data_IF_282814610550
#
_entry.id   IF_282814610550
#
_cell.length_a   1.000
_cell.length_b   1.000
_cell.length_c   1.000
_cell.angle_alpha   90.00
_cell.angle_beta   90.00
_cell.angle_gamma   90.00
#
_symmetry.space_group_name_H-M   'P 1'
#
loop_
_entity.id
_entity.type
_entity.pdbx_description
1 polymer ?
#
# COMPACT_ATOMS: atom_id res chain seq x y z
N UNK A 1 -18.33 -7.02 -14.98
CA UNK A 1 -18.09 -7.48 -15.95
C UNK A 1 -17.09 -8.75 -15.48
N UNK A 2 -18.11 -10.08 -15.81
CA UNK A 2 -17.77 -11.63 -15.16
C UNK A 2 -16.41 -11.70 -14.94
N UNK A 3 -15.15 -11.06 -15.34
CA UNK A 3 -13.86 -11.62 -15.47
C UNK A 3 -13.33 -10.44 -14.14
N UNK A 4 -14.28 -9.04 -13.75
CA UNK A 4 -13.63 -8.82 -12.70
C UNK A 4 -12.98 -9.29 -11.61
N UNK A 5 -14.05 -10.30 -11.00
CA UNK A 5 -13.94 -11.03 -9.86
C UNK A 5 -12.76 -11.93 -9.56
N UNK A 6 -12.71 -12.50 -10.87
CA UNK A 6 -11.24 -13.47 -10.80
C UNK A 6 -10.26 -13.03 -10.53
N UNK A 7 -10.08 -11.99 -11.66
CA UNK A 7 -8.77 -11.29 -11.51
C UNK A 7 -8.73 -10.42 -9.95
N UNK A 8 -9.54 -9.77 -9.55
CA UNK A 8 -9.33 -9.32 -8.02
C UNK A 8 -8.63 -10.47 -6.90
N UNK A 9 -9.42 -11.98 -7.15
CA UNK A 9 -9.38 -13.02 -6.25
C UNK A 9 -7.88 -13.37 -6.58
N UNK A 10 -7.39 -13.28 -7.67
CA UNK A 10 -6.00 -13.96 -8.68
C UNK A 10 -4.90 -12.77 -7.48
N UNK A 11 -5.36 -11.65 -7.85
CA UNK A 11 -4.51 -10.44 -7.51
C UNK A 11 -4.26 -10.59 -5.88
N UNK A 12 -5.03 -10.67 -4.92
CA UNK A 12 -5.14 -11.24 -3.63
C UNK A 12 -4.45 -12.23 -3.18
N UNK A 13 -4.25 -13.26 -3.68
CA UNK A 13 -3.32 -14.44 -3.49
C UNK A 13 -1.79 -13.95 -3.97
N UNK A 14 -2.00 -13.72 -5.11
CA UNK A 14 -0.53 -12.98 -5.58
C UNK A 14 0.05 -11.99 -4.40
N UNK A 15 -0.37 -10.75 -3.97
CA UNK A 15 -0.17 -9.98 -2.79
C UNK A 15 0.16 -10.96 -1.52
N UNK A 16 -1.16 -11.66 -1.44
CA UNK A 16 -0.42 -13.13 -0.34
C UNK A 16 0.94 -13.38 -0.39
N UNK A 17 1.02 -14.21 -1.32
CA UNK A 17 2.46 -14.67 -1.75
C UNK A 17 3.91 -13.72 -1.42
N UNK A 18 3.62 -12.44 -2.37
CA UNK A 18 4.57 -11.09 -1.76
C UNK A 18 4.79 -11.02 -0.58
N UNK A 19 3.71 -10.47 0.52
CA UNK A 19 3.74 -10.76 1.69
C UNK A 19 4.69 -11.46 2.38
N UNK A 20 4.61 -12.53 2.01
CA UNK A 20 5.20 -14.00 2.35
C UNK A 20 6.99 -13.77 2.14
N UNK A 21 7.20 -13.11 1.12
CA UNK A 21 8.42 -13.18 0.41
C UNK A 21 8.78 -12.04 1.16
N UNK A 22 8.09 -10.75 1.25
CA UNK A 22 8.86 -9.34 1.80
C UNK A 22 9.24 -9.85 3.52
N UNK A 23 8.66 -10.86 3.96
CA UNK A 23 8.75 -10.73 5.57
C UNK A 23 9.90 -12.04 5.51
N UNK A 24 10.23 -12.65 4.27
CA UNK A 24 11.08 -13.54 4.67
C UNK A 24 12.55 -13.42 4.00
N UNK A 25 12.20 -11.91 3.34
CA UNK A 25 13.82 -11.84 2.60
C UNK A 25 15.11 -11.91 3.86
N UNK A 26 16.17 -12.09 3.35
CA UNK A 26 16.44 -12.59 2.02
C UNK A 26 16.81 -14.13 1.68
N UNK A 27 16.07 -14.88 2.30
CA UNK A 27 16.04 -16.21 2.73
C UNK A 27 15.75 -16.66 0.94
N UNK A 28 14.58 -16.51 0.48
CA UNK A 28 14.12 -16.86 -0.76
C UNK A 28 14.86 -15.98 -2.06
N UNK A 29 15.72 -14.90 -2.16
CA UNK A 29 16.41 -14.52 -2.89
C UNK A 29 16.53 -15.07 -4.33
N UNK A 30 16.96 -16.18 -3.89
CA UNK A 30 17.26 -17.17 -5.37
C UNK A 30 16.06 -17.30 -6.26
N UNK A 31 15.05 -17.40 -6.10
CA UNK A 31 13.51 -17.34 -7.05
C UNK A 31 12.97 -16.59 -7.34
N UNK A 32 13.55 -15.20 -7.14
CA UNK A 32 13.06 -13.75 -7.95
C UNK A 32 14.45 -13.28 -8.84
N UNK A 33 15.46 -13.55 -8.78
CA UNK A 33 16.96 -13.29 -10.01
C UNK A 33 16.56 -14.43 -10.89
N UNK A 34 15.61 -15.31 -11.12
CA UNK A 34 16.23 -16.05 -11.99
C UNK A 34 15.36 -15.94 -13.47
N UNK A 35 14.45 -15.31 -12.99
CA UNK A 35 13.16 -15.60 -14.72
C UNK A 35 12.62 -14.04 -14.78
N UNK A 36 13.04 -13.29 -16.13
CA UNK A 36 12.25 -12.95 -16.68
C UNK A 36 10.97 -12.97 -16.63
N UNK A 37 10.21 -13.88 -16.75
CA UNK A 37 8.62 -14.26 -16.43
C UNK A 37 8.07 -14.05 -14.86
N UNK A 38 9.40 -14.08 -13.64
CA UNK A 38 8.79 -13.64 -12.63
C UNK A 38 8.78 -11.79 -12.43
N UNK A 39 9.47 -11.14 -13.22
CA UNK A 39 9.28 -9.40 -13.03
C UNK A 39 8.31 -9.22 -14.35
N UNK A 40 7.74 -9.76 -15.10
CA UNK A 40 6.78 -10.01 -15.89
C UNK A 40 5.17 -9.72 -15.06
N UNK A 41 5.47 -11.08 -14.68
CA UNK A 41 4.09 -11.52 -13.79
C UNK A 41 3.67 -10.43 -12.89
N UNK A 42 5.07 -9.87 -11.83
CA UNK A 42 5.09 -9.27 -10.77
C UNK A 42 4.07 -7.57 -11.51
N UNK A 43 4.82 -7.29 -12.47
CA UNK A 43 4.48 -5.89 -13.33
C UNK A 43 3.21 -6.18 -13.91
N UNK A 44 2.21 -7.29 -14.29
CA UNK A 44 1.26 -7.74 -14.82
C UNK A 44 0.05 -7.29 -13.29
N UNK A 45 0.13 -8.19 -12.40
CA UNK A 45 -0.64 -8.05 -11.79
C UNK A 45 -0.49 -6.98 -10.62
N UNK A 46 0.72 -6.18 -10.68
CA UNK A 46 1.03 -4.63 -10.15
C UNK A 46 0.17 -3.33 -11.03
N UNK A 47 0.32 -3.57 -12.57
CA UNK A 47 -0.10 -2.95 -12.67
C UNK A 47 -1.82 -2.72 -13.54
N UNK A 48 -2.15 -3.99 -13.99
CA UNK A 48 -3.17 -4.24 -14.47
C UNK A 48 -4.73 -3.90 -13.65
N UNK A 49 -4.47 -4.52 -12.35
CA UNK A 49 -5.27 -4.56 -11.28
C UNK A 49 -5.58 -2.72 -10.61
N UNK A 50 -4.37 -2.40 -10.74
CA UNK A 50 -4.42 -0.61 -10.45
C UNK A 50 -5.15 -0.11 -11.38
N UNK A 51 -4.74 -0.50 -12.74
CA UNK A 51 -5.59 0.62 -14.16
C UNK A 51 -7.19 0.17 -13.65
N UNK A 52 -7.72 -0.72 -13.96
CA UNK A 52 -9.05 -1.31 -13.63
C UNK A 52 -9.48 -1.07 -12.54
N UNK A 53 -8.96 -0.73 -11.32
CA UNK A 53 -9.66 -0.29 -10.05
C UNK A 53 -9.58 1.22 -9.98
N UNK A 54 -8.62 1.55 -10.66
CA UNK A 54 -8.97 3.42 -10.44
C UNK A 54 -9.86 3.25 -11.67
N UNK A 55 -9.71 2.68 -13.02
CA UNK A 55 -11.23 2.92 -13.55
C UNK A 55 -12.25 2.62 -13.17
N UNK A 56 -12.74 2.15 -12.59
CA UNK A 56 -13.79 2.05 -11.66
C UNK A 56 -14.35 2.65 -10.88
N UNK A 57 -13.19 3.14 -10.00
CA UNK A 57 -13.46 4.24 -9.19
C UNK A 57 -13.58 5.57 -9.59
N UNK A 58 -13.00 5.42 -10.44
CA UNK A 58 -13.22 7.38 -11.78
C UNK A 58 -14.72 6.96 -12.16
N UNK A 59 -15.42 6.20 -12.45
CA UNK A 59 -16.62 5.92 -12.82
C UNK A 59 -17.76 6.31 -12.27
N UNK A 60 -17.25 5.85 -10.79
CA UNK A 60 -18.33 5.58 -10.04
C UNK A 60 -18.48 6.72 -9.33
N UNK A 61 -17.42 7.32 -9.16
CA UNK A 61 -17.06 9.23 -8.70
C UNK A 61 -16.10 9.08 -8.98
N UNK A 62 -15.54 10.62 -9.39
CA UNK A 62 -13.83 10.68 -9.56
C UNK A 62 -13.51 11.30 -8.22
N UNK A 63 -13.74 11.68 -7.40
CA UNK A 63 -13.24 11.83 -5.72
C UNK A 63 -12.86 11.15 -5.49
N UNK A 64 -13.84 10.04 -5.51
CA UNK A 64 -12.92 8.78 -4.75
C UNK A 64 -11.52 8.23 -4.97
N UNK A 65 -11.43 8.87 -6.42
CA UNK A 65 -9.93 8.54 -7.12
C UNK A 65 -9.00 9.45 -6.17
N UNK A 66 -9.32 10.94 -5.86
CA UNK A 66 -8.51 11.81 -4.88
C UNK A 66 -8.52 11.58 -3.82
N UNK A 67 -9.76 10.72 -2.84
CA UNK A 67 -9.48 10.51 -1.83
C UNK A 67 -8.38 9.19 -1.61
N UNK A 68 -8.46 8.49 -2.36
CA UNK A 68 -7.44 7.47 -2.29
C UNK A 68 -6.23 7.57 -2.35
N UNK A 69 -5.63 8.80 -3.42
CA UNK A 69 -4.52 9.68 -3.18
C UNK A 69 -3.98 10.53 -2.06
N UNK A 70 -5.32 10.66 -1.43
CA UNK A 70 -5.11 11.69 -0.60
C UNK A 70 -4.72 10.97 0.93
N UNK A 71 -5.15 9.77 0.96
CA UNK A 71 -5.11 9.08 2.10
C UNK A 71 -3.73 8.39 1.79
N UNK A 72 -2.95 7.87 0.70
CA UNK A 72 -1.79 7.38 0.44
C UNK A 72 -1.04 8.72 0.80
N UNK A 73 -0.93 9.66 0.50
CA UNK A 73 -0.09 10.76 0.98
C UNK A 73 0.08 11.10 1.99
N UNK A 74 -1.27 11.21 3.18
CA UNK A 74 -1.69 11.10 4.40
C UNK A 74 -0.84 10.14 4.68
N UNK A 75 -0.85 8.94 4.74
CA UNK A 75 0.22 7.83 4.78
C UNK A 75 1.63 8.15 5.10
N UNK A 76 2.17 8.05 3.78
CA UNK A 76 3.19 8.37 3.48
C UNK A 76 4.03 10.22 4.37
N UNK A 77 3.33 11.14 4.32
CA UNK A 77 3.58 12.11 4.77
C UNK A 77 3.42 11.89 6.58
N UNK A 78 2.47 11.22 7.24
CA UNK A 78 2.41 10.67 8.87
C UNK A 78 3.91 9.92 9.21
N UNK A 79 3.54 8.42 8.30
CA UNK A 79 4.96 7.93 7.96
C UNK A 79 6.06 8.63 8.41
N UNK A 80 6.53 9.16 6.96
CA UNK A 80 7.74 10.22 7.47
C UNK A 80 7.63 11.38 8.39
N UNK A 81 7.19 11.96 8.94
CA UNK A 81 7.15 12.55 10.01
C UNK A 81 7.55 12.10 11.46
N UNK A 82 6.70 10.94 11.69
CA UNK A 82 6.75 10.57 13.08
C UNK A 82 7.90 9.43 12.97
N UNK A 83 8.35 8.78 11.78
CA UNK A 83 9.50 8.00 11.43
C UNK A 83 10.39 8.29 12.13
N UNK A 84 10.93 9.73 11.70
CA UNK A 84 11.85 10.77 11.81
C UNK A 84 12.09 11.57 13.06
N UNK A 85 11.04 11.75 13.73
CA UNK A 85 10.82 12.37 14.88
C UNK A 85 10.74 11.33 16.17
N UNK A 86 10.44 10.11 16.12
CA UNK A 86 10.47 9.12 17.33
C UNK A 86 10.63 7.59 16.51
N UNK A 87 11.18 7.33 15.65
CA UNK A 87 11.48 6.23 15.03
C UNK A 87 12.57 5.59 15.76
N UNK A 88 12.55 4.33 16.16
CA UNK A 88 13.51 3.61 16.87
C UNK A 88 13.34 2.24 16.45
N UNK A 89 12.09 1.15 16.89
CA UNK A 89 11.78 0.03 16.08
C UNK A 89 12.12 0.06 14.53
N UNK A 90 12.77 -0.74 13.54
CA UNK A 90 12.66 -0.57 12.40
C UNK A 90 11.37 -1.63 11.91
N UNK A 91 11.07 -1.71 10.81
CA UNK A 91 9.52 -2.35 10.53
C UNK A 91 9.91 -3.81 9.63
N UNK A 92 10.92 -3.23 9.01
CA UNK A 92 11.73 -4.86 8.26
C UNK A 92 13.28 -3.78 7.60
N UNK A 93 13.85 -4.47 8.66
CA UNK A 93 15.77 -3.77 8.48
C UNK A 93 16.01 -4.29 7.25
N UNK A 94 16.18 -5.51 7.02
CA UNK A 94 16.66 -6.55 5.83
C UNK A 94 15.89 -5.71 3.96
N UNK A 95 14.54 -5.27 3.99
CA UNK A 95 14.24 -5.01 2.63
C UNK A 95 14.19 -3.12 3.33
N UNK A 96 13.98 -2.59 3.71
CA UNK A 96 13.73 -1.00 3.69
C UNK A 96 14.17 -0.45 5.19
N UNK A 97 15.87 -0.37 5.73
CA UNK A 97 16.00 0.04 6.89
C UNK A 97 15.79 1.25 6.90
N UNK A 98 14.80 2.35 6.18
CA UNK A 98 14.49 3.51 6.77
C UNK A 98 13.22 3.38 7.64
N UNK A 99 12.25 2.45 7.30
CA UNK A 99 10.97 2.40 7.71
C UNK A 99 11.22 1.79 9.17
N UNK A 100 10.03 2.32 9.58
CA UNK A 100 10.27 2.38 11.38
C UNK A 100 8.42 1.84 11.75
N UNK A 101 8.04 1.12 12.72
CA UNK A 101 7.06 0.58 13.23
C UNK A 101 6.26 2.07 13.82
N UNK A 102 6.98 2.97 14.25
CA UNK A 102 6.64 4.24 15.01
C UNK A 102 6.28 4.85 13.79
N UNK A 103 6.34 4.93 12.08
CA UNK A 103 6.56 6.29 11.75
C UNK A 103 5.04 5.67 10.75
N UNK A 104 4.60 4.01 10.58
CA UNK A 104 3.89 3.20 10.00
C UNK A 104 2.65 3.55 11.47
N UNK A 105 2.70 3.42 12.56
CA UNK A 105 1.64 4.22 13.09
C UNK A 105 1.08 5.33 12.88
N UNK A 106 2.11 6.30 12.95
CA UNK A 106 2.25 7.78 12.19
C UNK A 106 1.43 7.80 11.00
N UNK A 107 1.83 7.31 9.86
CA UNK A 107 0.86 6.87 8.91
C UNK A 107 -0.68 6.58 8.95
N UNK A 108 -0.86 5.87 10.03
CA UNK A 108 -2.23 5.43 10.51
C UNK A 108 -2.90 6.39 10.73
N UNK A 109 -2.71 6.95 11.54
CA UNK A 109 -3.08 8.00 12.19
C UNK A 109 -3.52 9.19 11.21
N UNK A 110 -2.57 9.94 10.49
CA UNK A 110 -2.74 10.94 9.31
C UNK A 110 -3.64 10.20 8.70
N UNK A 111 -3.71 8.88 7.46
CA UNK A 111 -4.92 8.54 7.11
C UNK A 111 -6.39 8.53 7.63
N UNK A 112 -6.21 8.03 8.78
CA UNK A 112 -7.35 8.65 9.92
C UNK A 112 -7.97 9.37 9.86
N UNK A 113 -7.13 10.43 10.35
CA UNK A 113 -7.33 12.23 10.19
C UNK A 113 -8.23 12.88 8.97
N UNK A 114 -7.44 12.20 7.87
CA UNK A 114 -8.19 12.45 6.57
C UNK A 114 -9.32 11.95 6.33
N UNK A 115 -9.48 10.74 6.59
CA UNK A 115 -10.69 9.91 6.21
C UNK A 115 -11.72 10.50 6.66
N UNK A 116 -11.37 10.77 8.77
CA UNK A 116 -11.84 11.74 9.44
C UNK A 116 -12.62 12.92 9.09
N UNK A 117 -11.72 13.96 8.57
CA UNK A 117 -12.37 14.76 7.78
C UNK A 117 -13.06 14.76 6.16
N UNK A 118 -12.92 13.66 5.59
CA UNK A 118 -13.88 13.14 4.73
C UNK A 118 -15.32 13.15 4.81
N UNK A 119 -15.23 11.92 5.98
CA UNK A 119 -16.45 11.99 6.52
C UNK A 119 -16.95 12.86 6.89
N UNK A 120 -16.83 13.66 8.12
CA UNK A 120 -17.37 14.95 8.45
C UNK A 120 -18.18 15.76 7.51
N UNK A 121 -17.19 16.59 6.10
CA UNK A 121 -17.25 16.90 5.42
C UNK A 121 -18.71 16.80 4.64
N UNK A 122 -18.18 15.68 4.14
CA UNK A 122 -18.76 14.58 2.95
C UNK A 122 -20.41 14.12 3.14
N UNK A 123 -20.46 14.00 4.50
CA UNK A 123 -21.96 13.68 4.75
C UNK A 123 -22.74 13.89 6.06
N UNK A 124 -23.87 14.69 5.76
CA UNK A 124 -24.87 15.29 6.91
C UNK A 124 -25.00 14.23 7.88
N UNK A 125 -24.52 14.75 8.79
CA UNK A 125 -25.36 14.08 10.08
C UNK A 125 -24.80 12.32 10.04
N UNK A 126 -23.46 12.37 9.57
CA UNK A 126 -22.70 10.64 9.64
C UNK A 126 -23.08 9.99 10.64
N UNK A 127 -23.53 8.58 10.33
CA UNK A 127 -23.57 7.74 11.95
C UNK A 127 -22.08 7.10 12.25
N UNK A 128 -22.15 6.51 13.58
CA UNK A 128 -20.81 5.57 14.01
C UNK A 128 -20.70 4.84 13.11
N UNK A 129 -21.82 4.15 12.00
CA UNK A 129 -21.17 2.94 11.72
C UNK A 129 -20.30 3.90 10.12
N UNK A 130 -21.21 4.69 9.54
CA UNK A 130 -20.18 4.89 8.61
C UNK A 130 -18.75 5.48 9.52
N UNK A 131 -18.90 6.46 10.27
CA UNK A 131 -17.23 6.30 10.74
C UNK A 131 -16.69 5.21 10.90
N UNK A 132 -17.04 4.30 11.45
CA UNK A 132 -16.22 2.68 11.67
C UNK A 132 -15.90 2.28 10.16
N UNK A 133 -16.97 2.26 9.28
CA UNK A 133 -16.50 1.82 7.83
C UNK A 133 -15.56 2.49 7.31
N UNK A 134 -15.30 3.69 7.06
CA UNK A 134 -14.50 4.84 6.37
C UNK A 134 -13.16 4.86 7.19
N UNK A 135 -13.17 4.44 8.57
CA UNK A 135 -11.88 4.14 9.75
C UNK A 135 -10.99 3.03 9.08
N UNK A 136 -12.19 1.93 9.03
CA UNK A 136 -11.67 0.58 8.67
C UNK A 136 -10.57 0.63 7.21
N UNK A 137 -11.39 1.09 6.45
CA UNK A 137 -11.39 1.69 4.64
C UNK A 137 -9.73 2.33 4.59
N UNK A 138 -9.33 3.29 5.42
CA UNK A 138 -8.24 4.10 5.56
C UNK A 138 -7.62 3.05 6.25
N UNK A 139 -7.86 2.12 7.12
CA UNK A 139 -6.58 1.28 7.77
C UNK A 139 -6.36 0.23 6.68
N UNK A 140 -6.83 -0.24 5.92
CA UNK A 140 -6.85 -0.71 4.49
C UNK A 140 -6.27 -0.75 3.68
N UNK A 141 -6.57 0.62 3.39
CA UNK A 141 -5.57 1.65 2.59
C UNK A 141 -4.33 1.73 2.91
N UNK A 142 -4.37 1.96 4.10
CA UNK A 142 -2.88 2.40 4.52
C UNK A 142 -2.13 1.35 5.00
N UNK A 143 -2.51 0.54 5.27
CA UNK A 143 -1.42 -1.55 5.49
C UNK A 143 -0.88 -1.56 4.21
N UNK A 144 -1.97 -1.70 2.91
CA UNK A 144 -1.47 -2.17 1.40
C UNK A 144 -0.60 -0.99 1.16
N UNK A 145 -0.53 0.31 0.98
CA UNK A 145 0.43 1.10 0.91
C UNK A 145 2.02 0.98 1.57
N UNK A 146 1.65 1.01 2.66
CA UNK A 146 3.33 0.38 3.33
C UNK A 146 3.30 -0.52 2.60
N UNK A 147 2.60 -1.81 2.53
CA UNK A 147 3.16 -3.08 2.03
C UNK A 147 3.52 -3.17 0.31
N UNK A 148 2.76 -2.34 -0.25
CA UNK A 148 2.99 -1.56 -1.99
C UNK A 148 4.72 -0.91 -1.86
N UNK A 149 4.82 -0.03 -0.83
CA UNK A 149 6.46 0.52 -0.88
C UNK A 149 7.37 -0.92 -0.39
N UNK A 150 7.34 -1.76 0.65
CA UNK A 150 8.17 -2.97 0.99
C UNK A 150 8.42 -3.45 -0.26
N UNK A 151 7.17 -3.85 -1.16
CA UNK A 151 7.22 -4.53 -2.49
C UNK A 151 8.45 -4.00 -3.35
N UNK A 152 8.25 -2.48 -3.40
CA UNK A 152 9.43 -1.56 -4.42
C UNK A 152 10.87 -1.46 -4.13
N UNK A 153 10.88 -1.45 -2.33
CA UNK A 153 11.49 -1.52 -1.85
C UNK A 153 12.63 -2.76 -2.42
N UNK A 154 11.75 -4.57 -1.70
CA UNK A 154 12.60 -5.39 -2.08
C UNK A 154 12.80 -5.59 -3.63
N UNK A 155 12.35 -5.19 -4.51
CA UNK A 155 12.78 -4.87 -5.95
C UNK A 155 14.14 -4.59 -6.01
N UNK A 156 14.44 -3.24 -5.36
CA UNK A 156 15.29 -2.62 -5.38
C UNK A 156 16.63 -3.60 -4.98
N UNK A 157 16.34 -4.35 -3.44
CA UNK A 157 17.48 -4.97 -2.80
C UNK A 157 17.86 -6.28 -3.29
N UNK A 158 16.98 -6.91 -4.22
CA UNK A 158 16.80 -7.87 -5.41
C UNK A 158 17.84 -7.04 -6.97
N UNK A 159 17.52 -6.60 -7.49
CA UNK A 159 18.24 -6.12 -8.13
C UNK A 159 19.84 -5.15 -7.88
N UNK A 160 20.17 -5.31 -6.63
CA UNK A 160 21.49 -4.81 -6.03
C UNK A 160 21.66 -3.06 -5.93
N UNK A 161 19.90 -2.68 -6.43
CA UNK A 161 20.78 -1.07 -6.31
C UNK A 161 19.32 -0.40 -4.77
N UNK A 162 20.12 0.67 -4.84
CA UNK A 162 20.16 1.30 -3.27
C UNK A 162 18.66 2.16 -3.42
N UNK A 163 18.45 3.22 -4.78
CA UNK A 163 17.87 4.05 -5.27
C UNK A 163 17.39 3.98 -6.87
N UNK A 164 16.30 4.15 -7.44
CA UNK A 164 15.50 4.14 -8.81
C UNK A 164 16.25 4.64 -9.54
N UNK A 165 16.93 5.62 -9.30
CA UNK A 165 17.93 6.48 -10.52
C UNK A 165 18.93 5.94 -10.47
N UNK A 166 19.63 6.27 -11.94
CA UNK A 166 21.28 6.10 -12.11
C UNK A 166 21.98 7.49 -11.43
#
# INVERSE_FOLDING_TARGET
PFWLMPLLVITLLWWVINSYWIISFPRHTRYWHSFITTRLVNGFFFFVPLVVVLSALHQIDSSLVLLLLALIWAADSGAYIVGRAIGKNKLLPNVSPGKTIEGAAGGVLFSLGVMFIYVYFGFENASSEQYFFYGVLSLIVTLTSILGDLFESLHKRVAGAKDSGI
#
